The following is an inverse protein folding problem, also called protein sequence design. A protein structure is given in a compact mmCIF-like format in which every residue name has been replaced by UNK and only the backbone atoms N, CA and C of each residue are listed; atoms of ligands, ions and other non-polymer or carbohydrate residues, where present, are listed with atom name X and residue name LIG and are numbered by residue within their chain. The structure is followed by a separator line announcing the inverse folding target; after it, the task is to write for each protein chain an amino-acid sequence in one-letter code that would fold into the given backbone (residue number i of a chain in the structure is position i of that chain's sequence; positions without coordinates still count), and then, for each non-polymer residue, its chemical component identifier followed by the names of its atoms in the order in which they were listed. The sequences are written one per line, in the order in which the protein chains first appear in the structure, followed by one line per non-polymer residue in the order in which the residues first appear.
data_IF_309732060991
#
_entry.id   IF_309732060991
#
_cell.length_a   1.000
_cell.length_b   1.000
_cell.length_c   1.000
_cell.angle_alpha   90.00
_cell.angle_beta   90.00
_cell.angle_gamma   90.00
#
_symmetry.space_group_name_H-M   'P 1'
#
loop_
_entity.id
_entity.type
_entity.pdbx_description
1 polymer ?
#
# COMPACT_ATOMS: atom_id res chain seq x y z
N UNK A 1 1.30 -2.95 -17.03
CA UNK A 1 0.35 -3.48 -18.16
C UNK A 1 -0.56 -2.37 -18.91
N UNK A 2 -0.13 -1.21 -18.46
CA UNK A 2 -0.48 -0.01 -19.55
C UNK A 2 0.31 0.53 -20.30
N UNK A 3 1.39 0.09 -20.36
CA UNK A 3 2.52 0.35 -21.45
C UNK A 3 2.12 -0.28 -22.87
N UNK A 4 1.06 -1.69 -22.47
CA UNK A 4 1.24 -2.42 -23.51
C UNK A 4 -0.13 -2.42 -24.55
N UNK A 5 -1.10 -1.74 -23.19
CA UNK A 5 -2.11 -2.02 -23.35
C UNK A 5 -2.23 -0.50 -24.61
N UNK A 6 -1.68 0.24 -24.04
CA UNK A 6 -1.59 1.71 -24.84
C UNK A 6 -0.97 1.47 -26.37
N UNK A 7 -0.62 0.78 -26.50
CA UNK A 7 0.09 0.27 -28.12
C UNK A 7 -0.90 -0.98 -28.74
N UNK A 8 -1.96 -1.42 -28.13
CA UNK A 8 -3.07 -1.83 -28.86
C UNK A 8 -2.86 -3.54 -28.64
N UNK A 9 -1.74 -3.93 -27.74
CA UNK A 9 -0.96 -5.00 -27.55
C UNK A 9 -1.84 -5.89 -26.23
N UNK A 10 -2.78 -6.38 -26.81
CA UNK A 10 -3.74 -7.47 -25.55
C UNK A 10 -3.09 -8.54 -25.17
N UNK A 11 -1.64 -8.82 -24.13
CA UNK A 11 -1.18 -10.22 -23.91
C UNK A 11 -1.73 -10.39 -22.13
N UNK A 12 -1.88 -11.27 -21.87
CA UNK A 12 -2.06 -12.37 -20.86
C UNK A 12 -1.01 -11.52 -20.11
N UNK A 13 -1.03 -11.33 -18.39
CA UNK A 13 -0.44 -10.87 -17.58
C UNK A 13 0.66 -12.12 -16.96
N UNK A 14 -0.11 -12.90 -17.12
CA UNK A 14 0.77 -14.11 -16.69
C UNK A 14 1.94 -15.02 -18.10
N UNK A 15 1.84 -14.51 -19.30
CA UNK A 15 2.55 -14.67 -20.45
C UNK A 15 3.36 -13.48 -20.18
N UNK A 16 3.00 -12.35 -19.75
CA UNK A 16 4.10 -11.34 -19.74
C UNK A 16 5.45 -11.84 -18.52
N UNK A 17 4.69 -12.39 -17.36
CA UNK A 17 5.22 -12.74 -16.34
C UNK A 17 6.00 -13.76 -16.44
N UNK A 18 5.91 -14.53 -17.24
CA UNK A 18 6.60 -15.80 -17.13
C UNK A 18 8.06 -15.03 -18.49
N UNK A 19 7.61 -14.67 -19.38
CA UNK A 19 8.62 -14.31 -20.30
C UNK A 19 9.60 -13.23 -19.89
N UNK A 20 9.12 -12.56 -18.92
CA UNK A 20 10.26 -11.70 -18.38
C UNK A 20 11.43 -12.59 -16.99
N UNK A 21 10.18 -13.73 -16.23
CA UNK A 21 11.33 -14.49 -15.58
C UNK A 21 12.24 -15.31 -16.76
N UNK A 22 11.77 -15.59 -17.78
CA UNK A 22 12.99 -16.16 -18.50
C UNK A 22 14.26 -15.45 -19.37
N UNK A 23 13.37 -14.10 -19.60
CA UNK A 23 14.84 -13.07 -20.09
C UNK A 23 15.74 -12.79 -19.15
N UNK A 24 14.98 -12.33 -17.58
CA UNK A 24 15.66 -11.55 -16.11
C UNK A 24 15.42 -12.09 -14.79
N UNK A 25 15.37 -13.58 -14.98
CA UNK A 25 15.59 -13.94 -13.61
C UNK A 25 15.81 -13.63 -12.63
N UNK A 26 17.29 -13.20 -12.49
CA UNK A 26 18.01 -12.33 -11.52
C UNK A 26 17.12 -10.60 -11.47
N UNK A 27 16.87 -9.99 -12.34
CA UNK A 27 16.30 -8.76 -12.39
C UNK A 27 15.19 -8.46 -11.73
N UNK A 28 14.65 -9.50 -11.99
CA UNK A 28 12.81 -9.71 -11.54
C UNK A 28 13.15 -9.91 -10.02
N UNK A 29 14.06 -10.69 -9.25
CA UNK A 29 14.16 -11.39 -7.77
C UNK A 29 14.66 -10.27 -7.21
N UNK A 30 15.65 -9.48 -7.96
CA UNK A 30 15.99 -8.18 -7.11
C UNK A 30 15.10 -7.51 -7.11
N UNK A 31 14.57 -6.60 -8.11
CA UNK A 31 13.35 -5.87 -7.87
C UNK A 31 11.86 -6.50 -6.97
N UNK A 32 11.95 -7.11 -6.46
CA UNK A 32 10.62 -7.93 -5.82
C UNK A 32 11.76 -8.15 -4.10
N UNK A 33 13.34 -8.23 -4.04
CA UNK A 33 13.65 -7.70 -2.64
C UNK A 33 14.03 -6.62 -3.15
N UNK A 34 14.23 -5.61 -3.73
CA UNK A 34 14.25 -4.17 -3.21
C UNK A 34 12.91 -3.81 -2.20
N UNK A 35 13.41 -3.28 -1.40
CA UNK A 35 13.06 -2.62 -0.59
C UNK A 35 12.05 -1.35 -1.28
N UNK A 36 10.48 -1.83 -0.69
CA UNK A 36 9.72 -0.57 -1.27
C UNK A 36 10.33 0.83 -0.84
N UNK A 37 10.62 1.98 -0.94
CA UNK A 37 11.22 3.37 -0.43
C UNK A 37 9.95 3.73 0.15
N UNK A 38 9.50 3.58 1.82
CA UNK A 38 8.84 4.26 2.54
C UNK A 38 8.83 5.72 2.20
N UNK A 39 8.12 6.53 2.13
CA UNK A 39 8.26 8.05 1.72
C UNK A 39 7.56 8.47 3.17
N UNK A 40 8.56 9.15 3.74
CA UNK A 40 8.01 10.31 4.88
C UNK A 40 6.94 11.26 4.12
N UNK A 41 5.99 10.74 4.96
CA UNK A 41 4.46 12.00 4.90
C UNK A 41 4.34 12.55 5.54
N UNK A 42 4.15 13.99 5.39
CA UNK A 42 3.53 14.93 6.71
C UNK A 42 2.30 15.46 6.25
N UNK A 43 1.30 15.29 7.28
CA UNK A 43 -0.36 15.50 7.11
C UNK A 43 0.10 17.10 7.61
N UNK A 44 -0.52 17.92 7.26
CA UNK A 44 -0.55 19.27 7.48
C UNK A 44 -1.46 19.91 8.36
N UNK A 45 -2.34 19.05 8.66
CA UNK A 45 -3.10 18.96 10.19
C UNK A 45 -3.84 17.99 10.64
N UNK A 46 -4.56 18.26 11.74
CA UNK A 46 -5.64 16.92 12.82
C UNK A 46 -6.59 16.90 11.36
N UNK A 47 -6.84 15.64 11.09
CA UNK A 47 -8.21 15.05 10.28
C UNK A 47 -8.11 15.28 8.90
N UNK A 48 -7.11 15.50 8.61
CA UNK A 48 -6.85 16.08 6.49
C UNK A 48 -6.56 14.87 6.58
N UNK A 49 -5.97 13.65 7.00
CA UNK A 49 -5.51 12.19 6.05
C UNK A 49 -6.44 11.40 7.31
N UNK A 50 -6.86 10.32 7.17
CA UNK A 50 -7.11 8.96 8.33
C UNK A 50 -6.99 7.78 7.04
N UNK A 51 -5.62 6.67 8.30
CA UNK A 51 -5.62 6.04 7.52
C UNK A 51 -6.68 4.36 8.28
N UNK A 52 -6.70 3.56 7.53
CA UNK A 52 -7.55 2.57 8.08
C UNK A 52 -6.41 1.40 7.18
N UNK A 53 -6.82 0.35 8.35
CA UNK A 53 -6.05 -1.27 8.14
C UNK A 53 -6.71 -2.52 8.54
N UNK A 54 -6.77 -3.36 8.21
CA UNK A 54 -7.34 -4.54 8.63
C UNK A 54 -6.31 -5.97 9.05
N UNK A 55 -6.58 -5.96 10.22
CA UNK A 55 -5.98 -7.20 10.80
C UNK A 55 -6.49 -8.42 10.82
N UNK A 56 -6.42 -9.30 10.04
CA UNK A 56 -6.82 -10.32 9.01
C UNK A 56 -6.43 -11.82 10.04
N UNK A 57 -5.37 -11.89 10.88
CA UNK A 57 -4.88 -12.98 11.92
C UNK A 57 -6.01 -14.03 12.20
N UNK A 58 -6.88 -13.83 12.71
CA UNK A 58 -7.67 -14.13 12.97
C UNK A 58 -9.23 -14.69 12.01
N UNK A 59 -9.30 -14.54 10.48
CA UNK A 59 -9.87 -14.63 9.88
C UNK A 59 -10.89 -15.66 9.91
N UNK A 60 -10.29 -16.92 9.81
CA UNK A 60 -9.76 -18.63 10.17
C UNK A 60 -11.31 -18.88 11.69
N UNK A 61 -11.17 -17.53 12.01
CA UNK A 61 -12.25 -18.04 13.55
C UNK A 61 -13.41 -16.80 12.90
N UNK A 62 -13.58 -16.51 11.95
CA UNK A 62 -14.42 -15.17 11.22
C UNK A 62 -14.43 -14.14 11.64
N UNK A 63 -13.21 -13.58 12.75
CA UNK A 63 -12.88 -12.09 13.21
C UNK A 63 -11.93 -11.61 12.20
N UNK A 64 -12.29 -10.24 12.07
CA UNK A 64 -11.39 -9.20 11.08
C UNK A 64 -11.40 -7.91 12.12
N UNK A 65 -10.29 -7.02 12.53
CA UNK A 65 -9.95 -6.18 13.06
C UNK A 65 -9.78 -4.58 12.26
N UNK A 66 -10.65 -3.91 12.60
CA UNK A 66 -10.14 -2.48 11.49
C UNK A 66 -10.12 -1.58 12.46
N UNK A 67 -8.73 -0.99 12.51
CA UNK A 67 -8.18 0.32 13.10
C UNK A 67 -8.20 1.40 12.21
N UNK A 68 -8.80 2.52 12.51
CA UNK A 68 -8.19 4.25 11.84
C UNK A 68 -7.66 4.92 12.91
N UNK A 69 -6.29 5.30 12.05
CA UNK A 69 -5.70 5.70 12.72
C UNK A 69 -5.94 7.69 12.17
N UNK A 70 -5.70 8.73 12.78
CA UNK A 70 -5.20 10.05 11.93
C UNK A 70 -3.70 10.03 11.41
N UNK A 71 -3.72 10.43 10.44
CA UNK A 71 -2.57 10.96 9.82
C UNK A 71 -1.45 11.71 10.30
N UNK A 72 -1.65 12.66 10.47
CA UNK A 72 -1.41 13.68 11.67
C UNK A 72 -0.58 13.04 13.00
N UNK A 73 -1.34 12.67 13.82
CA UNK A 73 -0.92 12.44 14.94
C UNK A 73 -0.31 10.92 15.13
N UNK A 74 -0.54 10.04 13.94
CA UNK A 74 -0.62 8.87 14.06
C UNK A 74 -0.65 7.45 15.30
N UNK A 75 -2.12 8.90 15.74
CA UNK A 75 -2.17 7.99 17.15
C UNK A 75 -3.80 7.54 17.25
N UNK A 76 -3.87 6.55 17.79
CA UNK A 76 -6.01 6.22 17.80
C UNK A 76 -6.53 7.32 18.28
N UNK A 77 -6.28 8.09 18.86
CA UNK A 77 -6.82 8.79 19.75
C UNK A 77 -6.85 10.34 19.30
N UNK A 78 -8.31 11.27 19.79
CA UNK A 78 -8.76 12.47 19.18
C UNK A 78 -7.58 13.15 19.78
N UNK A 79 -7.14 14.07 18.73
CA UNK A 79 -6.10 15.01 18.79
C UNK A 79 -7.13 15.96 19.41
N UNK A 80 -6.46 16.30 21.17
CA UNK A 80 -7.15 17.84 21.56
C UNK A 80 -7.10 18.67 20.34
N UNK A 81 -8.13 19.06 19.82
CA UNK A 81 -8.05 20.33 19.32
C UNK A 81 -8.12 21.38 20.41
N UNK A 82 -7.30 22.43 20.28
CA UNK A 82 -6.60 22.98 21.46
C UNK A 82 -7.81 24.27 21.13
N UNK A 83 -8.65 24.14 21.94
CA UNK A 83 -9.23 25.01 22.77
C UNK A 83 -9.09 25.21 24.08
N UNK A 84 -7.98 25.82 24.09
CA UNK A 84 -8.34 27.40 25.49
C UNK A 84 -8.14 28.23 24.49
N UNK A 85 -9.72 28.68 24.84
CA UNK A 85 -10.22 30.46 25.53
C UNK A 85 -10.88 30.12 26.67
#
# INVERSE_FOLDING_TARGET
MGFLSSRGVRVQKVRILLALRRVDGLGRTLRAHSAIRRRKYHSSRPNAIWHCDGHHKLILWGIVIHGFIDGYCRTVRTCPTGTLY
#
